data_IF_884950788838
#
_entry.id   IF_884950788838
#
_cell.length_a   1.000
_cell.length_b   1.000
_cell.length_c   1.000
_cell.angle_alpha   90.00
_cell.angle_beta   90.00
_cell.angle_gamma   90.00
#
_symmetry.space_group_name_H-M   'P 1'
#
loop_
_entity.id
_entity.type
_entity.pdbx_description
1 polymer ?
#
# COMPACT_ATOMS: atom_id res chain seq x y z
N UNK A 1 -33.15 -12.23 6.24
CA UNK A 1 -32.44 -10.14 6.50
C UNK A 1 -31.54 -10.57 6.26
N UNK A 2 -31.07 -9.46 4.80
CA UNK A 2 -29.36 -9.22 4.74
C UNK A 2 -28.91 -8.25 5.74
N UNK A 3 -27.55 -8.66 6.05
CA UNK A 3 -26.67 -7.69 6.70
C UNK A 3 -26.24 -7.47 6.08
N UNK A 4 -26.14 -5.67 6.01
CA UNK A 4 -25.36 -4.57 5.21
C UNK A 4 -24.19 -4.77 5.53
N UNK A 5 -23.21 -5.24 4.59
CA UNK A 5 -22.01 -5.27 4.58
C UNK A 5 -21.29 -3.66 4.02
N UNK A 6 -21.04 -3.51 5.44
CA UNK A 6 -20.89 -1.71 5.73
C UNK A 6 -19.07 -2.15 6.33
N UNK A 7 -18.55 -3.39 5.89
CA UNK A 7 -17.29 -3.65 6.31
C UNK A 7 -15.91 -3.03 5.63
N UNK A 8 -16.14 -1.96 5.10
CA UNK A 8 -14.92 -1.33 4.46
C UNK A 8 -13.89 -0.50 5.51
N UNK A 9 -14.37 -0.27 6.74
CA UNK A 9 -13.48 0.00 7.89
C UNK A 9 -12.99 -0.51 8.65
N UNK A 10 -12.84 -1.83 8.23
CA UNK A 10 -12.73 -2.69 9.87
C UNK A 10 -11.50 -3.13 9.93
N UNK A 11 -10.47 -2.85 8.75
CA UNK A 11 -9.14 -3.31 8.66
C UNK A 11 -7.71 -2.06 8.70
N UNK A 12 -8.48 -0.79 8.74
CA UNK A 12 -7.36 0.08 8.69
C UNK A 12 -7.11 0.30 9.96
N UNK A 13 -5.41 0.63 10.32
CA UNK A 13 -4.70 0.76 11.39
C UNK A 13 -3.75 2.79 11.62
N UNK A 14 -4.33 3.31 12.40
CA UNK A 14 -3.52 4.12 12.63
C UNK A 14 -2.58 4.56 13.75
N UNK A 15 -1.56 5.30 13.47
CA UNK A 15 -0.76 5.71 14.94
C UNK A 15 -1.58 7.23 15.05
N UNK A 16 -2.17 7.63 16.11
CA UNK A 16 -2.18 9.12 16.65
C UNK A 16 -1.05 9.98 16.58
N UNK A 17 -0.89 10.74 16.11
CA UNK A 17 0.18 11.42 16.33
C UNK A 17 0.15 12.90 16.52
N UNK A 18 1.03 14.03 16.27
CA UNK A 18 1.19 15.23 16.22
C UNK A 18 1.88 15.76 15.02
N UNK A 19 1.47 16.67 14.64
CA UNK A 19 2.65 17.20 13.33
C UNK A 19 2.86 18.59 13.04
N UNK A 20 3.69 18.87 13.54
CA UNK A 20 4.14 20.46 13.42
C UNK A 20 4.65 21.41 11.58
N UNK A 21 3.62 21.78 11.47
CA UNK A 21 3.81 22.54 10.03
C UNK A 21 5.15 23.99 10.45
N UNK A 22 5.27 24.52 9.26
CA UNK A 22 6.08 25.36 8.88
C UNK A 22 5.87 27.21 9.63
N UNK A 23 4.46 27.28 10.11
CA UNK A 23 4.24 28.22 11.15
C UNK A 23 4.55 28.04 12.67
N UNK A 24 5.24 26.71 12.84
CA UNK A 24 5.34 26.00 13.92
C UNK A 24 3.74 26.01 15.15
N UNK A 25 2.65 25.69 14.03
CA UNK A 25 1.66 25.10 14.15
C UNK A 25 1.48 23.56 14.65
N UNK A 26 0.91 23.10 15.81
CA UNK A 26 0.99 21.38 16.12
C UNK A 26 -0.47 21.16 15.73
N UNK A 27 -0.78 20.15 14.95
CA UNK A 27 -1.71 20.26 14.45
C UNK A 27 -1.48 17.97 14.49
N UNK A 28 -3.25 17.95 15.02
CA UNK A 28 -3.09 16.40 14.83
C UNK A 28 -3.39 15.72 13.38
N UNK A 29 -2.69 14.67 13.45
CA UNK A 29 -2.11 13.26 12.53
C UNK A 29 -2.36 11.88 12.73
N UNK A 30 -3.30 11.54 11.62
CA UNK A 30 -3.17 9.99 11.81
C UNK A 30 -2.43 9.54 10.32
N UNK A 31 -1.35 8.11 11.03
CA UNK A 31 -0.34 7.85 10.33
C UNK A 31 -0.68 6.52 9.78
N UNK A 32 -1.42 6.13 8.40
CA UNK A 32 -1.85 5.42 7.98
C UNK A 32 -0.71 4.07 7.95
N UNK A 33 -0.76 2.86 8.86
CA UNK A 33 0.56 1.80 8.78
C UNK A 33 0.04 1.41 7.43
N UNK A 34 0.74 1.52 6.61
CA UNK A 34 0.67 0.66 4.78
C UNK A 34 1.83 -0.03 4.19
N UNK A 35 1.88 -1.53 4.53
CA UNK A 35 2.85 -2.51 3.94
C UNK A 35 2.64 -2.30 2.80
N UNK A 36 1.54 -1.87 1.83
CA UNK A 36 1.69 -1.99 0.39
C UNK A 36 1.88 -0.97 -0.25
N UNK A 37 2.79 0.28 0.52
CA UNK A 37 3.27 1.48 0.09
C UNK A 37 4.48 1.42 0.24
N UNK A 38 5.58 1.41 -0.50
CA UNK A 38 6.90 1.98 -0.67
C UNK A 38 6.93 2.80 -0.33
N UNK A 39 6.33 4.16 -0.83
CA UNK A 39 7.18 5.05 0.16
C UNK A 39 5.77 5.99 1.00
N UNK A 40 5.97 6.43 1.69
CA UNK A 40 5.78 7.62 2.78
C UNK A 40 4.43 8.75 1.99
N UNK A 41 3.46 8.81 1.93
CA UNK A 41 3.08 9.49 1.25
C UNK A 41 1.57 10.70 1.96
N UNK A 42 1.48 11.64 1.10
CA UNK A 42 0.69 13.02 1.61
C UNK A 42 0.08 13.29 0.75
N UNK A 43 -1.32 13.76 0.96
CA UNK A 43 -1.95 14.44 -0.35
C UNK A 43 -1.10 15.76 -0.59
N UNK A 44 -1.30 16.52 -1.81
CA UNK A 44 -0.59 18.04 -1.81
C UNK A 44 -1.70 18.83 -0.73
N UNK A 45 -3.06 18.42 -0.86
CA UNK A 45 -4.42 19.12 -0.05
C UNK A 45 -3.95 19.35 1.27
N UNK A 46 -3.67 18.25 1.86
CA UNK A 46 -3.21 17.98 3.05
C UNK A 46 -2.27 18.58 3.59
N UNK A 47 -0.81 18.28 2.87
CA UNK A 47 -0.04 19.10 3.04
C UNK A 47 0.12 20.46 3.30
N UNK A 48 -1.03 21.34 2.22
CA UNK A 48 -0.78 22.61 2.14
C UNK A 48 -2.03 22.98 3.65
N UNK A 49 -2.81 22.30 4.17
CA UNK A 49 -3.63 22.11 5.18
C UNK A 49 -2.83 22.63 6.33
N UNK A 50 -1.92 21.14 6.36
CA UNK A 50 -1.04 20.95 7.51
C UNK A 50 0.42 21.91 7.73
N UNK A 51 0.10 22.76 6.45
CA UNK A 51 1.35 24.17 6.56
C UNK A 51 2.74 23.61 6.56
N UNK A 52 2.66 22.38 5.89
CA UNK A 52 4.41 21.83 5.65
C UNK A 52 5.09 22.38 4.90
N UNK A 53 6.10 22.40 4.35
CA UNK A 53 7.21 23.44 4.09
C UNK A 53 7.83 22.18 2.69
N UNK A 54 7.26 22.00 1.76
CA UNK A 54 7.26 21.56 0.48
C UNK A 54 8.46 21.65 -0.65
N UNK A 55 9.45 21.09 -0.94
CA UNK A 55 10.64 21.09 -1.74
C UNK A 55 9.88 19.92 -2.76
N UNK A 56 10.17 21.25 -4.00
CA UNK A 56 9.44 20.61 -5.61
C UNK A 56 10.38 19.77 -5.64
N UNK A 57 9.98 18.18 -6.49
CA UNK A 57 10.76 17.28 -6.43
C UNK A 57 11.77 17.34 -8.17
N UNK A 58 12.57 16.94 -8.17
CA UNK A 58 13.14 17.15 -9.07
C UNK A 58 12.58 16.13 -10.67
N UNK A 59 11.64 16.54 -11.35
CA UNK A 59 11.14 15.61 -12.19
C UNK A 59 9.63 15.46 -11.76
N UNK A 60 8.97 15.00 -12.76
CA UNK A 60 7.43 14.06 -11.62
C UNK A 60 7.33 12.81 -12.05
N UNK A 61 7.74 12.24 -10.55
CA UNK A 61 7.41 10.62 -10.55
C UNK A 61 6.28 10.34 -10.48
N UNK A 62 5.96 9.69 -11.20
CA UNK A 62 4.52 8.70 -11.47
C UNK A 62 4.61 7.48 -10.72
N UNK A 63 3.81 7.01 -10.02
CA UNK A 63 3.67 6.05 -8.93
C UNK A 63 2.24 4.94 -9.68
N UNK A 64 2.45 3.95 -9.97
CA UNK A 64 1.08 2.91 -10.04
C UNK A 64 0.45 3.05 -9.02
N UNK A 65 -0.78 2.79 -9.22
CA UNK A 65 -1.32 2.03 -7.71
C UNK A 65 -2.17 0.69 -8.32
N UNK A 66 -2.44 -0.01 -7.29
CA UNK A 66 -2.69 -1.25 -7.40
C UNK A 66 -4.35 -1.79 -7.38
N UNK A 67 -5.17 -0.58 -7.59
CA UNK A 67 -6.51 -0.33 -7.24
C UNK A 67 -7.43 0.63 -7.80
N UNK A 68 -6.82 1.42 -8.05
CA UNK A 68 -6.97 2.43 -8.80
C UNK A 68 -6.74 2.43 -10.31
N UNK A 69 -7.25 3.14 -11.85
CA UNK A 69 -6.97 3.12 -13.11
C UNK A 69 -5.82 4.37 -12.90
N UNK A 70 -5.58 5.19 -12.08
CA UNK A 70 -5.20 5.92 -12.09
C UNK A 70 -3.75 6.39 -11.64
N UNK A 71 -2.68 7.36 -11.89
CA UNK A 71 -1.16 7.23 -11.45
C UNK A 71 -1.37 8.56 -10.60
N UNK A 72 -0.69 8.08 -9.30
CA UNK A 72 -0.21 9.06 -8.37
C UNK A 72 0.83 9.73 -8.74
N UNK A 73 0.86 11.07 -8.66
CA UNK A 73 1.88 11.81 -9.22
C UNK A 73 2.43 12.35 -7.74
N UNK A 74 3.65 12.22 -7.64
CA UNK A 74 5.08 12.95 -7.03
C UNK A 74 5.43 14.30 -6.90
N UNK A 75 5.22 15.21 -6.44
CA UNK A 75 4.84 16.87 -6.94
C UNK A 75 6.40 17.55 -5.60
N UNK A 76 6.21 16.33 -4.73
CA UNK A 76 7.77 17.21 -3.68
C UNK A 76 7.94 16.08 -2.65
N UNK A 77 8.51 16.71 -1.83
CA UNK A 77 9.11 16.13 -0.48
C UNK A 77 9.02 17.11 0.64
N UNK A 78 8.50 16.63 1.92
CA UNK A 78 8.34 17.58 3.45
C UNK A 78 9.13 17.09 4.27
N UNK A 79 9.93 17.58 4.73
CA UNK A 79 10.36 16.50 6.57
C UNK A 79 9.46 17.70 7.26
N UNK A 80 8.97 17.02 8.34
CA UNK A 80 7.73 17.34 9.06
C UNK A 80 8.60 16.36 10.24
N UNK A 81 8.34 17.65 11.62
CA UNK A 81 8.43 16.97 12.69
C UNK A 81 6.88 15.82 13.40
N UNK A 82 7.40 15.50 13.98
CA UNK A 82 6.14 14.33 14.36
C UNK A 82 6.25 14.01 15.51
N UNK A 83 5.30 14.14 16.71
CA UNK A 83 5.06 13.77 17.85
C UNK A 83 4.10 12.52 17.83
N UNK A 84 4.78 11.08 18.54
CA UNK A 84 4.16 9.98 18.80
C UNK A 84 4.20 9.57 20.56
N UNK A 85 2.39 9.83 20.98
CA UNK A 85 2.67 9.20 22.29
C UNK A 85 2.72 7.59 22.54
N UNK A 86 3.76 7.47 23.30
CA UNK A 86 3.79 5.38 23.32
C UNK A 86 3.02 5.09 24.05
N UNK A 87 3.02 3.70 24.12
CA UNK A 87 1.77 3.39 25.03
C UNK A 87 1.84 3.47 26.63
N UNK A 88 3.03 3.84 26.92
CA UNK A 88 3.19 3.73 28.48
C UNK A 88 2.89 5.74 28.02
N UNK A 89 2.41 6.59 27.39
CA UNK A 89 1.88 7.99 27.84
C UNK A 89 3.32 8.88 27.53
N UNK A 90 3.97 8.30 27.50
CA UNK A 90 5.93 9.03 27.00
C UNK A 90 5.42 9.72 25.43
N UNK A 91 6.01 11.15 24.85
CA UNK A 91 5.92 11.73 23.77
C UNK A 91 7.57 11.41 23.12
N UNK A 92 7.42 11.08 22.08
CA UNK A 92 8.45 10.33 21.14
C UNK A 92 8.43 11.35 20.18
N UNK A 93 9.82 12.41 19.84
CA UNK A 93 9.77 13.54 18.81
C UNK A 93 10.73 13.01 17.64
N UNK A 94 10.25 13.10 16.63
CA UNK A 94 10.93 12.53 15.40
C UNK A 94 10.69 13.91 13.99
N UNK A 95 11.71 13.50 13.16
CA UNK A 95 11.53 13.73 11.85
C UNK A 95 11.35 12.90 10.72
N UNK A 96 10.05 13.14 10.58
CA UNK A 96 9.75 12.27 9.31
C UNK A 96 9.46 12.70 7.97
N UNK A 97 10.34 12.19 7.20
CA UNK A 97 10.58 12.27 5.54
C UNK A 97 9.22 11.52 4.95
N UNK A 98 8.55 12.62 3.80
CA UNK A 98 7.14 11.84 3.17
C UNK A 98 7.39 12.37 1.94
N UNK A 99 7.00 12.07 0.92
CA UNK A 99 6.68 12.53 -0.40
C UNK A 99 4.96 13.38 -0.84
N UNK A 100 5.04 14.19 -1.05
CA UNK A 100 3.96 14.48 -1.22
C UNK A 100 3.38 14.78 -2.82
N UNK A 101 1.84 14.10 -2.71
CA UNK A 101 1.82 13.39 -3.93
C UNK A 101 -0.03 14.24 -4.46
N UNK A 102 -0.09 14.54 -5.61
CA UNK A 102 -1.25 14.44 -6.53
C UNK A 102 -1.77 12.97 -7.07
N UNK A 103 -3.24 13.39 -6.50
CA UNK A 103 -4.15 11.65 -6.91
C UNK A 103 -3.97 10.55 -6.32
N UNK A 104 -3.59 11.19 -4.90
CA UNK A 104 -3.91 10.66 -3.75
C UNK A 104 -5.39 10.55 -4.02
N UNK A 105 -6.06 8.68 -2.89
CA UNK A 105 -8.08 8.75 -2.87
C UNK A 105 -8.55 9.90 -2.42
N UNK A 106 -9.43 10.48 -2.79
CA UNK A 106 -9.93 11.79 -2.23
C UNK A 106 -10.80 11.28 -0.61
N UNK A 107 -10.77 9.77 -0.51
CA UNK A 107 -11.67 9.33 0.80
C UNK A 107 -10.56 9.27 1.99
N UNK A 108 -9.23 9.42 1.65
CA UNK A 108 -8.11 9.94 2.89
C UNK A 108 -8.91 11.11 3.77
N UNK A 109 -9.04 11.16 4.82
CA UNK A 109 -9.18 12.40 5.71
C UNK A 109 -8.18 13.15 5.22
N UNK A 110 -8.22 14.44 5.91
CA UNK A 110 -7.47 15.58 5.76
C UNK A 110 -5.82 15.75 6.41
N UNK A 111 -6.24 14.96 7.31
CA UNK A 111 -4.64 14.78 8.13
C UNK A 111 -4.10 13.42 8.41
N UNK A 112 -4.64 12.41 6.83
CA UNK A 112 -3.97 11.59 6.59
C UNK A 112 -1.99 11.24 6.50
N UNK A 113 -1.29 10.62 6.56
CA UNK A 113 -0.06 10.49 6.00
C UNK A 113 -0.05 8.79 5.66
N UNK A 114 0.31 8.55 4.96
CA UNK A 114 0.27 6.95 4.71
C UNK A 114 1.93 6.96 4.90
N UNK A 115 2.14 5.79 5.81
CA UNK A 115 3.21 5.25 6.41
C UNK A 115 3.60 4.22 5.26
N UNK A 116 4.08 4.43 4.59
CA UNK A 116 5.37 3.22 3.49
C UNK A 116 6.18 2.34 4.28
N UNK A 117 6.47 1.58 3.40
CA UNK A 117 8.10 0.41 3.77
C UNK A 117 8.97 1.03 3.39
N UNK A 118 9.68 1.95 2.92
CA UNK A 118 10.26 2.50 3.16
C UNK A 118 10.45 3.51 4.76
N UNK A 119 9.50 3.83 5.14
CA UNK A 119 9.61 4.88 6.73
C UNK A 119 9.25 3.57 7.66
N UNK A 120 8.62 2.43 7.78
CA UNK A 120 8.42 1.65 8.50
C UNK A 120 9.80 0.76 8.58
N UNK A 121 10.24 0.68 7.27
CA UNK A 121 11.71 -0.21 7.70
C UNK A 121 12.72 0.45 8.39
N UNK A 122 12.76 2.00 8.21
CA UNK A 122 13.71 3.17 8.56
C UNK A 122 13.33 2.86 10.50
N UNK A 123 12.00 2.93 10.81
CA UNK A 123 11.74 2.45 12.14
C UNK A 123 11.79 1.26 13.06
N UNK A 124 12.47 0.27 12.52
CA UNK A 124 12.68 -1.08 12.47
C UNK A 124 11.29 -1.53 13.11
N UNK A 125 10.11 -1.16 12.08
CA UNK A 125 8.61 -1.31 12.63
C UNK A 125 8.32 -2.94 12.89
N UNK A 126 7.81 -3.54 14.20
CA UNK A 126 7.61 -4.96 14.16
C UNK A 126 5.87 -4.34 14.52
N UNK A 127 4.72 -5.33 13.55
CA UNK A 127 3.53 -4.77 13.50
C UNK A 127 2.85 -5.82 14.68
N UNK A 128 2.26 -6.20 15.80
CA UNK A 128 1.86 -7.23 16.56
C UNK A 128 0.06 -7.35 16.31
N UNK A 129 -0.35 -7.84 15.75
CA UNK A 129 -1.42 -7.71 15.29
C UNK A 129 -2.79 -8.20 16.29
N UNK A 130 -2.06 -8.81 17.34
CA UNK A 130 -2.80 -9.58 18.21
C UNK A 130 -3.55 -8.37 18.98
N UNK A 131 -2.62 -7.32 19.50
CA UNK A 131 -2.44 -6.23 20.54
C UNK A 131 -2.93 -5.00 20.24
N UNK A 132 -2.94 -5.11 18.96
CA UNK A 132 -3.57 -3.59 17.98
C UNK A 132 -2.10 -2.78 18.35
N UNK A 133 -0.48 -3.17 18.15
CA UNK A 133 0.41 -2.69 18.59
C UNK A 133 1.28 -2.61 17.36
N UNK A 134 2.16 -1.49 17.60
CA UNK A 134 3.60 -1.09 16.60
C UNK A 134 4.74 -0.88 17.10
N UNK A 135 5.49 -1.98 17.55
CA UNK A 135 6.97 -1.74 17.92
C UNK A 135 7.93 -1.19 17.21
N UNK A 136 8.28 -0.08 17.39
CA UNK A 136 9.58 1.14 16.57
C UNK A 136 10.88 0.53 17.48
N UNK A 137 11.43 -0.36 16.67
CA UNK A 137 12.68 -0.75 17.22
C UNK A 137 13.98 0.38 17.41
N UNK A 138 13.56 1.34 16.26
CA UNK A 138 14.76 2.25 16.12
C UNK A 138 14.40 3.48 17.50
N UNK A 139 13.54 3.52 18.04
CA UNK A 139 13.05 4.46 19.12
C UNK A 139 13.02 3.64 20.62
N UNK A 140 12.69 2.29 20.23
CA UNK A 140 13.12 1.79 21.80
C UNK A 140 11.68 1.65 22.37
N UNK A 141 10.60 1.83 21.35
CA UNK A 141 8.80 2.10 22.36
C UNK A 141 7.66 1.46 21.10
N UNK A 142 7.06 1.15 22.04
CA UNK A 142 5.54 0.87 21.83
C UNK A 142 4.48 1.21 21.75
N UNK A 143 3.68 1.88 20.15
CA UNK A 143 2.67 2.59 19.88
C UNK A 143 1.49 2.02 19.88
N UNK A 144 0.58 2.49 20.29
CA UNK A 144 -1.05 2.15 19.96
C UNK A 144 -1.97 2.03 18.45
N UNK A 145 -2.30 1.36 18.14
CA UNK A 145 -2.86 1.24 17.01
C UNK A 145 -4.28 1.60 16.66
N UNK A 146 -5.00 2.76 16.70
CA UNK A 146 -6.47 2.75 16.57
C UNK A 146 -7.14 2.36 14.76
N UNK A 147 -8.46 2.57 15.57
CA UNK A 147 -8.91 2.20 14.00
C UNK A 147 -8.80 3.68 13.35
N UNK A 148 -8.91 3.39 11.82
CA UNK A 148 -8.71 4.58 10.99
C UNK A 148 -9.92 5.45 11.11
N UNK A 149 -10.17 6.64 11.70
CA UNK A 149 -11.15 7.70 11.81
C UNK A 149 -11.58 8.71 10.57
N UNK A 150 -10.92 8.26 9.15
CA UNK A 150 -11.08 8.74 8.07
C UNK A 150 -12.74 8.82 7.44
N UNK A 151 -12.65 8.95 6.26
CA UNK A 151 -13.62 8.41 5.15
C UNK A 151 -13.32 7.09 5.05
N UNK A 152 -14.89 6.53 4.51
CA UNK A 152 -15.20 5.03 3.68
C UNK A 152 -13.83 4.91 2.41
N UNK A 153 -12.73 4.29 3.03
CA UNK A 153 -11.98 3.70 1.89
C UNK A 153 -12.68 2.38 2.17
N UNK A 154 -13.29 2.20 0.97
CA UNK A 154 -13.95 1.05 0.25
C UNK A 154 -12.31 0.37 -0.36
N UNK A 155 -11.75 -0.72 0.34
CA UNK A 155 -11.13 -2.01 -0.47
C UNK A 155 -12.23 -2.14 -1.96
N UNK A 156 -10.94 -1.29 -2.71
CA UNK A 156 -11.48 -1.74 -4.21
C UNK A 156 -11.06 -2.63 -4.93
N UNK A 157 -11.46 -3.99 -4.00
CA UNK A 157 -11.01 -5.46 -4.48
C UNK A 157 -12.45 -5.98 -4.71
N UNK A 158 -13.31 -5.41 -4.44
CA UNK A 158 -14.85 -5.96 -5.07
C UNK A 158 -15.77 -4.86 -6.05
N UNK A 159 -15.26 -4.79 -7.11
CA UNK A 159 -15.89 -4.67 -8.01
C UNK A 159 -17.21 -5.52 -8.56
N UNK A 160 -17.97 -5.81 -8.02
CA UNK A 160 -18.82 -6.92 -7.90
C UNK A 160 -19.54 -6.43 -9.16
N UNK A 161 -19.71 -5.55 -9.92
CA UNK A 161 -20.31 -5.07 -11.30
C UNK A 161 -19.28 -5.81 -12.53
N UNK A 162 -18.24 -5.95 -12.52
CA UNK A 162 -17.72 -7.10 -13.18
C UNK A 162 -17.99 -8.45 -13.30
N UNK A 163 -19.26 -8.93 -12.85
CA UNK A 163 -19.27 -10.73 -13.37
C UNK A 163 -18.80 -10.50 -14.90
N UNK A 164 -17.52 -11.97 -14.73
CA UNK A 164 -17.21 -12.45 -15.76
C UNK A 164 -18.60 -12.73 -17.23
N UNK A 165 -18.68 -12.11 -18.34
CA UNK A 165 -19.85 -12.47 -18.90
C UNK A 165 -19.83 -13.66 -19.08
N UNK A 166 -21.62 -14.55 -18.99
CA UNK A 166 -22.09 -15.71 -19.24
C UNK A 166 -21.35 -15.89 -20.37
N UNK A 167 -20.34 -17.49 -21.13
CA UNK A 167 -20.08 -18.03 -22.07
C UNK A 167 -21.29 -17.09 -23.35
N UNK A 168 -22.42 -17.92 -23.10
CA UNK A 168 -23.65 -17.04 -23.81
C UNK A 168 -23.67 -16.10 -24.56
N UNK A 169 -23.74 -14.88 -23.30
CA UNK A 169 -23.45 -13.27 -23.83
C UNK A 169 -22.26 -13.34 -24.20
N UNK A 170 -20.94 -14.04 -24.16
CA UNK A 170 -19.74 -13.88 -24.81
C UNK A 170 -20.19 -14.02 -26.42
N UNK A 171 -20.73 -15.48 -26.66
CA UNK A 171 -20.49 -16.07 -27.63
C UNK A 171 -21.70 -15.18 -28.68
N UNK A 172 -22.98 -14.17 -28.06
CA UNK A 172 -24.11 -13.61 -28.45
C UNK A 172 -23.05 -12.13 -29.32
N UNK A 173 -22.13 -11.82 -28.69
CA UNK A 173 -21.29 -10.41 -29.10
C UNK A 173 -20.10 -10.63 -29.91
N UNK A 174 -19.96 -11.69 -29.94
CA UNK A 174 -18.87 -12.28 -30.91
C UNK A 174 -19.60 -12.65 -32.17
N UNK A 175 -21.12 -12.86 -32.46
CA UNK A 175 -21.73 -13.06 -33.47
C UNK A 175 -21.78 -12.01 -34.55
N UNK A 176 -21.25 -12.44 -35.31
CA UNK A 176 -21.27 -11.49 -36.57
C UNK A 176 -19.27 -10.84 -36.93
N UNK A 177 -18.77 -11.22 -35.79
CA UNK A 177 -17.56 -10.62 -36.14
C UNK A 177 -16.70 -11.71 -36.58
N UNK A 178 -16.47 -10.90 -38.17
CA UNK A 178 -15.42 -11.86 -38.69
C UNK A 178 -13.99 -11.53 -38.52
N UNK A 179 -13.19 -12.19 -37.64
CA UNK A 179 -12.10 -11.61 -37.73
C UNK A 179 -10.98 -12.19 -39.11
N UNK A 180 -10.78 -10.64 -39.29
CA UNK A 180 -9.85 -10.73 -40.91
C UNK A 180 -8.64 -11.92 -40.78
N UNK A 181 -8.41 -13.09 -42.05
CA UNK A 181 -7.71 -13.51 -41.44
C UNK A 181 -6.35 -13.78 -42.24
N UNK A 182 -5.15 -12.72 -40.93
CA UNK A 182 -4.00 -12.07 -40.82
C UNK A 182 -2.91 -13.17 -41.32
N UNK A 183 -2.35 -13.73 -42.59
CA UNK A 183 -1.63 -14.62 -42.46
C UNK A 183 -0.34 -14.35 -42.00
N UNK A 184 0.02 -14.13 -40.99
CA UNK A 184 1.21 -13.79 -39.96
C UNK A 184 2.32 -14.64 -40.52
N UNK A 185 3.30 -14.35 -41.61
CA UNK A 185 4.62 -14.88 -41.92
C UNK A 185 5.46 -14.31 -40.73
N UNK A 186 5.91 -15.36 -40.17
CA UNK A 186 7.55 -15.26 -39.22
C UNK A 186 8.71 -14.79 -40.03
N UNK A 187 8.84 -13.61 -39.79
CA UNK A 187 10.73 -13.31 -41.09
C UNK A 187 11.02 -14.94 -40.66
N UNK A 188 12.27 -15.07 -41.66
CA UNK A 188 13.18 -15.84 -41.06
C UNK A 188 14.60 -15.44 -40.10
N UNK A 189 14.03 -16.38 -38.90
CA UNK A 189 14.65 -15.98 -37.99
C UNK A 189 13.95 -15.07 -37.11
N UNK A 190 12.74 -14.91 -37.10
CA UNK A 190 12.09 -14.51 -35.93
C UNK A 190 11.61 -15.03 -34.73
N UNK A 191 12.54 -15.57 -33.87
CA UNK A 191 12.27 -15.96 -32.47
C UNK A 191 11.16 -15.32 -31.54
N UNK A 192 9.91 -16.08 -31.18
CA UNK A 192 8.59 -15.60 -30.57
C UNK A 192 8.95 -15.01 -29.61
N UNK A 193 8.83 -13.95 -29.24
CA UNK A 193 8.66 -13.09 -27.78
C UNK A 193 8.38 -13.73 -26.78
N UNK A 194 9.19 -14.22 -25.99
CA UNK A 194 9.27 -15.06 -24.98
C UNK A 194 7.70 -13.93 -24.01
N UNK A 195 7.06 -14.89 -23.72
CA UNK A 195 6.10 -14.20 -22.70
C UNK A 195 6.77 -13.60 -21.52
N UNK A 196 6.60 -12.65 -21.18
CA UNK A 196 7.21 -11.76 -20.10
C UNK A 196 6.35 -12.08 -19.12
N UNK A 197 6.54 -13.46 -18.51
CA UNK A 197 5.64 -13.94 -16.94
C UNK A 197 7.07 -13.35 -15.99
N UNK A 198 6.47 -12.58 -14.87
CA UNK A 198 6.98 -12.10 -14.20
C UNK A 198 8.09 -13.16 -13.43
N UNK A 199 9.22 -13.33 -13.92
CA UNK A 199 10.18 -14.40 -13.32
C UNK A 199 9.84 -15.60 -13.59
N UNK A 200 10.39 -16.45 -15.32
CA UNK A 200 10.24 -17.63 -15.25
C UNK A 200 11.54 -18.30 -14.48
N UNK A 201 11.47 -18.84 -13.52
CA UNK A 201 12.75 -19.41 -12.77
C UNK A 201 12.27 -21.07 -13.07
N UNK A 202 13.08 -21.07 -13.81
CA UNK A 202 13.71 -22.49 -14.45
C UNK A 202 13.70 -24.14 -13.36
N UNK A 203 13.67 -24.94 -13.44
CA UNK A 203 13.41 -26.06 -12.05
C UNK A 203 14.57 -26.13 -11.04
N UNK A 204 15.97 -25.64 -11.93
CA UNK A 204 17.00 -25.26 -10.65
C UNK A 204 16.61 -23.89 -10.51
N UNK A 205 16.38 -22.88 -10.69
CA UNK A 205 16.25 -22.10 -10.12
C UNK A 205 15.50 -21.37 -8.89
N UNK A 206 14.07 -22.77 -9.23
CA UNK A 206 13.06 -23.05 -8.64
C UNK A 206 13.81 -23.50 -7.36
N UNK A 207 14.24 -24.52 -7.37
CA UNK A 207 15.04 -25.61 -6.42
C UNK A 207 16.08 -24.47 -5.66
N UNK A 208 16.60 -24.13 -6.29
CA UNK A 208 17.71 -23.04 -5.65
C UNK A 208 16.78 -22.12 -4.41
N UNK A 209 15.66 -21.17 -4.81
CA UNK A 209 15.01 -20.33 -4.43
C UNK A 209 13.88 -21.11 -2.79
N UNK A 210 14.09 -22.14 -3.51
CA UNK A 210 13.08 -23.55 -2.27
C UNK A 210 14.04 -23.52 -1.23
N UNK A 211 15.27 -23.54 -1.87
CA UNK A 211 16.57 -23.86 -0.69
C UNK A 211 16.74 -22.78 0.17
N UNK A 212 16.78 -21.39 -0.57
CA UNK A 212 16.97 -20.43 0.53
C UNK A 212 15.90 -20.37 1.64
N UNK A 213 14.65 -20.29 0.69
CA UNK A 213 13.31 -20.11 1.30
C UNK A 213 13.59 -20.51 2.43
N UNK A 214 13.35 -22.10 2.55
CA UNK A 214 13.66 -22.93 3.63
C UNK A 214 14.98 -22.77 4.63
N UNK A 215 15.81 -22.29 4.30
CA UNK A 215 17.17 -22.23 4.90
C UNK A 215 16.78 -20.75 6.02
N UNK A 216 16.33 -19.98 4.85
CA UNK A 216 15.50 -18.43 5.85
C UNK A 216 14.50 -18.75 6.94
N UNK A 217 13.62 -20.04 6.59
CA UNK A 217 12.66 -19.79 7.46
C UNK A 217 13.32 -21.02 8.10
N UNK A 218 14.20 -22.19 8.58
CA UNK A 218 15.09 -22.55 9.33
C UNK A 218 16.12 -21.21 10.36
N UNK A 219 16.10 -20.53 10.11
CA UNK A 219 17.28 -19.48 10.73
C UNK A 219 16.30 -18.52 11.56
N UNK A 220 15.09 -18.27 11.18
CA UNK A 220 13.77 -17.80 12.09
C UNK A 220 13.77 -16.40 11.42
N UNK A 221 14.50 -16.15 10.27
CA UNK A 221 14.29 -15.01 9.34
C UNK A 221 13.08 -14.44 8.86
N UNK A 222 12.47 -15.62 8.64
CA UNK A 222 11.06 -15.35 7.66
C UNK A 222 9.96 -16.37 8.06
N UNK A 223 8.91 -16.37 8.28
CA UNK A 223 8.02 -16.99 8.84
C UNK A 223 6.97 -17.30 7.68
N UNK A 224 6.63 -18.32 7.08
CA UNK A 224 5.81 -19.11 6.47
C UNK A 224 4.20 -18.81 6.82
N UNK A 225 3.35 -18.07 6.33
CA UNK A 225 2.05 -17.96 6.71
C UNK A 225 0.79 -18.30 6.13
N UNK A 226 0.03 -18.81 6.58
CA UNK A 226 -0.96 -19.50 6.04
C UNK A 226 -2.14 -18.70 5.43
N UNK A 227 -2.57 -19.15 4.34
CA UNK A 227 -4.13 -18.14 3.83
C UNK A 227 -4.80 -17.89 4.67
N UNK A 228 -5.50 -18.55 5.86
CA UNK A 228 -6.20 -18.61 6.55
C UNK A 228 -5.81 -17.70 8.16
N UNK A 229 -4.30 -17.45 8.40
CA UNK A 229 -3.75 -16.82 9.15
C UNK A 229 -3.40 -15.23 8.62
N UNK A 230 -3.66 -15.14 6.94
CA UNK A 230 -3.25 -13.56 6.19
C UNK A 230 -5.00 -13.24 6.45
N UNK A 231 -5.96 -14.10 6.37
CA UNK A 231 -7.49 -13.62 6.15
C UNK A 231 -7.97 -13.50 8.01
N UNK A 232 -7.51 -14.29 9.06
CA UNK A 232 -7.58 -13.92 9.83
C UNK A 232 -7.12 -12.82 10.92
N UNK A 233 -6.43 -11.92 9.41
CA UNK A 233 -5.78 -10.49 9.81
C UNK A 233 -4.49 -10.67 10.81
N UNK A 234 -3.80 -11.78 10.78
CA UNK A 234 -2.42 -11.94 11.57
C UNK A 234 -1.47 -11.15 10.77
N UNK A 235 -1.78 -10.63 9.98
CA UNK A 235 -0.99 -9.57 8.54
C UNK A 235 -1.96 -8.56 8.09
N UNK A 236 -1.29 -7.72 7.85
CA UNK A 236 -2.01 -6.43 7.12
C UNK A 236 -1.68 -6.23 5.47
N UNK A 237 -1.93 -6.61 5.43
CA UNK A 237 -1.96 -5.99 3.40
C UNK A 237 -2.77 -4.68 3.12
N UNK A 238 -1.87 -3.79 3.47
CA UNK A 238 -2.48 -2.35 3.23
C UNK A 238 -3.53 -2.20 2.11
N UNK A 239 -4.59 -2.02 1.53
CA UNK A 239 -4.80 -1.72 -0.02
C UNK A 239 -4.60 -0.20 -0.34
N UNK A 240 -3.72 0.34 0.05
CA UNK A 240 -3.34 1.84 0.13
C UNK A 240 -3.47 1.94 -1.78
N UNK A 241 -3.18 1.48 -2.22
CA UNK A 241 -3.40 0.82 -3.82
C UNK A 241 -4.99 0.62 -4.11
N UNK A 242 -5.38 1.31 -3.99
CA UNK A 242 -6.43 1.74 -5.04
C UNK A 242 -5.80 2.68 -6.01
#
# INVERSE_FOLDING_TARGET
>A
MARSVDSAHEGLRVIKASATGSSGRILPVELLVDSGSDLTLISSSSASIMGFKVTPARGLKKLESAGSLGSICVIGQARVPIVVKDKAGHDLSFNLQLNVADGLNMKLGRSTIILGMETLKRLEATLHTTDDTLYCGALGSTWSLSPYSGGSISSVLTDTRLKLPTRSKVDERLKGWSFPKVTVQLKPGAVRPCPKRPYVCRKREMQAMELMVKNLEKSGIITRLSRAAVDHRQVWISPAFA
#
